data_IF_699758132201
#
_entry.id   IF_699758132201
#
_cell.length_a   1.000
_cell.length_b   1.000
_cell.length_c   1.000
_cell.angle_alpha   90.00
_cell.angle_beta   90.00
_cell.angle_gamma   90.00
#
_symmetry.space_group_name_H-M   'P 1'
#
loop_
_entity.id
_entity.type
_entity.pdbx_description
1 polymer ?
#
# COMPACT_ATOMS: atom_id res chain seq x y z
N UNK A 1 -6.21 31.31 63.89
CA UNK A 1 -6.12 32.51 64.15
C UNK A 1 -6.96 33.58 63.59
N UNK A 2 -8.51 33.55 63.84
CA UNK A 2 -9.92 34.17 63.19
C UNK A 2 -9.99 35.35 64.02
N UNK A 3 -9.64 36.43 62.90
CA UNK A 3 -9.60 37.99 63.13
C UNK A 3 -11.31 38.18 62.13
N UNK A 4 -11.78 38.66 63.26
CA UNK A 4 -12.98 39.10 63.19
C UNK A 4 -13.53 40.40 62.47
N UNK A 5 -14.18 40.85 61.73
CA UNK A 5 -14.04 42.56 61.50
C UNK A 5 -15.45 42.79 62.74
N UNK A 6 -14.75 43.78 63.11
CA UNK A 6 -16.46 44.54 64.23
C UNK A 6 -17.00 44.81 63.35
N UNK A 7 -16.78 44.84 61.99
CA UNK A 7 -17.85 46.41 61.20
C UNK A 7 -18.91 45.62 60.52
N UNK A 8 -18.69 44.18 60.36
CA UNK A 8 -19.87 43.86 59.46
C UNK A 8 -20.40 42.30 59.88
N UNK A 9 -19.85 42.01 61.12
CA UNK A 9 -20.56 40.61 61.13
C UNK A 9 -20.07 39.12 60.68
N UNK A 10 -19.63 39.33 59.23
CA UNK A 10 -19.74 38.17 58.51
C UNK A 10 -17.79 37.22 58.84
N UNK A 11 -17.74 36.35 59.00
CA UNK A 11 -16.69 35.60 58.95
C UNK A 11 -15.86 35.41 57.90
N UNK A 12 -15.31 36.29 57.56
CA UNK A 12 -13.79 35.87 56.67
C UNK A 12 -13.47 34.45 56.81
N UNK A 13 -13.58 33.44 56.40
CA UNK A 13 -13.10 32.55 56.70
C UNK A 13 -11.76 32.65 55.17
N UNK A 14 -10.28 33.39 56.07
CA UNK A 14 -9.30 33.28 55.20
C UNK A 14 -8.74 31.71 55.10
N UNK A 15 -8.95 30.98 53.86
CA UNK A 15 -8.39 29.78 53.48
C UNK A 15 -6.87 29.90 52.99
N UNK A 16 -6.29 29.71 53.99
CA UNK A 16 -5.01 29.61 53.91
C UNK A 16 -5.15 28.04 52.99
N UNK A 17 -5.85 27.93 51.56
CA UNK A 17 -5.09 26.85 50.99
C UNK A 17 -3.98 26.71 50.66
N UNK A 18 -2.77 25.34 51.09
CA UNK A 18 -1.88 24.98 51.12
C UNK A 18 -1.32 25.15 49.46
N UNK A 19 -0.61 26.21 49.17
CA UNK A 19 -0.12 26.39 48.36
C UNK A 19 0.71 25.36 47.19
N UNK A 20 1.65 25.15 48.46
CA UNK A 20 2.88 24.35 48.14
C UNK A 20 2.28 23.14 47.90
N UNK A 21 1.58 22.59 48.55
CA UNK A 21 0.76 21.22 48.45
C UNK A 21 -0.18 21.16 47.23
N UNK A 22 -1.08 22.23 46.91
CA UNK A 22 -1.66 21.96 45.94
C UNK A 22 -1.22 22.44 44.66
N UNK A 23 0.08 22.86 44.56
CA UNK A 23 1.07 23.04 43.14
C UNK A 23 1.54 21.85 42.79
N UNK A 24 1.89 20.97 43.78
CA UNK A 24 2.52 19.64 43.35
C UNK A 24 1.34 18.52 43.32
N UNK A 25 0.46 18.92 43.74
CA UNK A 25 -1.07 17.70 43.29
C UNK A 25 -0.65 18.31 41.50
N UNK A 26 -1.37 19.62 41.26
CA UNK A 26 -1.27 20.32 40.23
C UNK A 26 -0.46 19.45 39.05
N UNK A 27 1.15 20.22 39.45
CA UNK A 27 1.82 19.61 38.69
C UNK A 27 2.06 18.30 38.41
N UNK A 28 1.69 17.03 39.14
CA UNK A 28 1.29 15.88 39.33
C UNK A 28 0.50 15.64 37.96
N UNK A 29 -0.67 16.24 37.85
CA UNK A 29 -1.57 16.23 36.94
C UNK A 29 -1.49 16.60 35.66
N UNK A 30 -0.82 17.93 35.77
CA UNK A 30 -0.06 18.38 34.03
C UNK A 30 0.66 16.99 33.98
N UNK A 31 1.67 16.56 34.40
CA UNK A 31 3.20 15.81 33.88
C UNK A 31 1.95 14.84 32.88
N UNK A 32 1.11 13.74 34.45
CA UNK A 32 0.27 12.71 33.90
C UNK A 32 -0.23 13.10 32.53
N UNK A 33 -0.74 14.62 32.42
CA UNK A 33 -2.05 14.75 31.12
C UNK A 33 -0.99 14.70 30.15
N UNK A 34 0.09 15.74 29.85
CA UNK A 34 1.07 15.43 28.94
C UNK A 34 1.83 14.24 28.79
N UNK A 35 1.95 13.33 29.68
CA UNK A 35 2.26 11.80 29.31
C UNK A 35 1.05 10.78 28.16
N UNK A 36 0.14 11.30 28.74
CA UNK A 36 -1.35 10.51 28.18
C UNK A 36 -1.64 11.39 27.08
N UNK A 37 -1.39 12.64 26.31
CA UNK A 37 -1.57 13.21 25.60
C UNK A 37 -0.73 13.04 24.64
N UNK A 38 0.79 12.62 24.53
CA UNK A 38 2.02 12.23 24.04
C UNK A 38 1.56 10.51 23.55
N UNK A 39 0.99 9.28 24.46
CA UNK A 39 0.59 8.00 24.30
C UNK A 39 -0.22 7.81 23.33
N UNK A 40 -1.49 8.76 23.50
CA UNK A 40 -2.62 8.56 22.42
C UNK A 40 -1.94 9.28 21.47
N UNK A 41 -1.37 10.35 20.94
CA UNK A 41 -0.78 10.52 20.01
C UNK A 41 -0.18 9.66 19.52
N UNK A 42 0.54 9.25 19.79
CA UNK A 42 1.64 7.86 19.38
C UNK A 42 0.71 6.74 19.02
N UNK A 43 -0.38 6.34 20.02
CA UNK A 43 -1.68 5.27 19.25
C UNK A 43 -2.14 5.70 18.26
N UNK A 44 -2.63 6.71 18.11
CA UNK A 44 -3.31 7.33 16.96
C UNK A 44 -2.24 6.89 15.43
N UNK A 45 -1.39 7.57 15.95
CA UNK A 45 -0.20 7.20 14.40
C UNK A 45 -0.03 5.80 14.08
N UNK A 46 0.09 4.86 15.13
CA UNK A 46 0.26 3.45 14.75
C UNK A 46 -1.25 2.90 14.68
N UNK A 47 -2.31 3.30 14.92
CA UNK A 47 -3.47 3.14 14.41
C UNK A 47 -3.44 3.43 12.93
N UNK A 48 -2.94 4.81 12.56
CA UNK A 48 -2.94 4.95 10.70
C UNK A 48 -2.14 4.13 10.46
N UNK A 49 -0.57 4.30 10.58
CA UNK A 49 0.09 3.11 10.05
C UNK A 49 -0.64 1.79 9.74
N UNK A 50 -1.34 0.70 10.35
CA UNK A 50 -1.75 -0.46 11.06
C UNK A 50 -2.97 -0.30 9.76
N UNK A 51 -3.92 0.85 9.51
CA UNK A 51 -5.07 0.86 8.93
C UNK A 51 -4.43 0.95 7.22
N UNK A 52 -3.27 1.55 6.93
CA UNK A 52 -3.04 1.94 5.72
C UNK A 52 -1.85 0.56 5.43
N UNK A 53 -1.29 -0.17 6.08
CA UNK A 53 -0.98 -1.18 5.79
C UNK A 53 -1.77 -2.74 5.34
N UNK A 54 -2.92 -2.70 5.93
CA UNK A 54 -4.30 -3.52 5.79
C UNK A 54 -4.96 -3.23 4.73
N UNK A 55 -4.85 -2.11 4.17
CA UNK A 55 -5.67 -1.69 2.82
C UNK A 55 -4.50 -2.26 1.70
N UNK A 56 -2.95 -1.92 2.17
CA UNK A 56 -2.02 -2.42 1.23
C UNK A 56 -1.69 -3.85 0.93
N UNK A 57 -2.09 -4.32 2.10
CA UNK A 57 -2.22 -5.93 1.77
C UNK A 57 -3.69 -6.49 0.87
N UNK A 58 -4.71 -5.55 1.20
CA UNK A 58 -5.60 -6.25 0.80
C UNK A 58 -5.56 -5.48 -1.10
N UNK A 59 -5.10 -4.43 -1.28
CA UNK A 59 -4.88 -4.47 -2.74
C UNK A 59 -3.69 -5.22 -2.78
N UNK A 60 -2.36 -5.50 -2.80
CA UNK A 60 -1.89 -5.94 -3.28
C UNK A 60 -2.33 -7.77 -3.76
N UNK A 61 -3.16 -8.38 -2.84
CA UNK A 61 -4.09 -9.29 -3.09
C UNK A 61 -4.75 -9.16 -4.17
N UNK A 62 -5.41 -8.17 -4.27
CA UNK A 62 -6.38 -8.27 -5.70
C UNK A 62 -5.25 -7.87 -7.00
N UNK A 63 -4.47 -7.60 -6.82
CA UNK A 63 -3.12 -7.01 -8.10
C UNK A 63 -2.52 -8.55 -8.05
N UNK A 64 -2.08 -9.32 -7.10
CA UNK A 64 -1.51 -10.44 -7.46
C UNK A 64 -2.35 -11.71 -8.71
N UNK A 65 -1.44 -12.01 -9.63
CA UNK A 65 -2.29 -13.10 -10.36
C UNK A 65 -1.98 -14.62 -10.08
N UNK A 66 -2.94 -15.29 -9.16
CA UNK A 66 -2.95 -16.53 -8.71
C UNK A 66 -2.04 -17.29 -10.24
N UNK A 67 -0.96 -17.95 -10.29
CA UNK A 67 -0.56 -18.98 -11.20
C UNK A 67 -1.92 -20.01 -11.08
N UNK A 68 -1.44 -20.70 -12.67
CA UNK A 68 -2.27 -22.17 -12.33
C UNK A 68 -1.92 -23.07 -11.43
N UNK A 69 -0.57 -22.95 -10.97
CA UNK A 69 -0.37 -23.70 -9.54
C UNK A 69 -0.27 -23.32 -8.32
N UNK A 70 -1.55 -22.11 -7.79
CA UNK A 70 -1.72 -21.61 -6.83
C UNK A 70 -0.47 -21.29 -6.14
N UNK A 71 0.22 -20.54 -6.35
CA UNK A 71 1.37 -19.97 -6.09
C UNK A 71 1.13 -18.61 -6.25
N UNK A 72 1.22 -17.53 -5.93
CA UNK A 72 0.41 -16.02 -5.61
C UNK A 72 2.10 -15.72 -6.70
N UNK A 73 2.17 -15.42 -7.21
CA UNK A 73 3.85 -14.35 -8.01
C UNK A 73 3.26 -12.60 -8.12
N UNK A 74 4.20 -12.42 -7.57
CA UNK A 74 4.20 -10.51 -7.59
C UNK A 74 4.60 -10.37 -9.23
N UNK A 75 3.55 -9.79 -10.25
CA UNK A 75 3.88 -9.32 -11.05
C UNK A 75 5.23 -8.78 -12.01
N UNK A 76 6.35 -9.77 -12.34
CA UNK A 76 7.79 -9.23 -12.36
C UNK A 76 7.67 -8.88 -13.73
N UNK A 77 8.05 -7.53 -14.15
CA UNK A 77 7.99 -6.93 -15.37
C UNK A 77 9.20 -7.83 -15.94
N UNK A 78 10.30 -8.06 -15.47
CA UNK A 78 11.26 -9.34 -16.08
C UNK A 78 10.70 -10.86 -16.44
N UNK A 79 10.24 -11.52 -15.91
CA UNK A 79 9.49 -12.40 -16.48
C UNK A 79 8.22 -12.43 -17.62
N UNK A 80 7.88 -11.19 -17.53
CA UNK A 80 6.98 -10.71 -18.50
C UNK A 80 7.30 -10.38 -19.79
N UNK A 81 8.11 -9.65 -19.55
CA UNK A 81 9.28 -9.37 -20.87
C UNK A 81 10.30 -10.65 -21.64
N UNK A 82 10.57 -10.98 -21.41
CA UNK A 82 10.93 -12.37 -21.24
C UNK A 82 10.36 -13.43 -22.17
N UNK A 83 8.75 -13.56 -21.35
CA UNK A 83 8.56 -14.55 -22.35
C UNK A 83 7.66 -13.92 -23.64
N UNK A 84 7.19 -12.49 -23.58
CA UNK A 84 7.11 -11.30 -24.77
C UNK A 84 8.22 -11.43 -25.84
N UNK A 85 9.26 -11.60 -25.81
CA UNK A 85 10.47 -11.95 -26.63
C UNK A 85 10.41 -13.09 -27.11
N UNK A 86 10.92 -14.17 -26.68
CA UNK A 86 10.81 -15.63 -26.72
C UNK A 86 10.00 -16.11 -27.96
N UNK A 87 8.05 -15.48 -27.17
CA UNK A 87 7.43 -15.72 -27.99
C UNK A 87 6.85 -15.16 -29.19
N UNK A 88 7.57 -14.31 -29.11
CA UNK A 88 7.34 -13.24 -30.90
C UNK A 88 8.66 -13.97 -31.76
N UNK A 89 10.00 -14.39 -31.23
CA UNK A 89 10.89 -14.99 -31.85
C UNK A 89 10.44 -16.39 -32.31
N UNK A 90 10.14 -16.94 -31.14
CA UNK A 90 9.22 -18.21 -32.14
C UNK A 90 8.27 -18.43 -33.09
N UNK A 91 7.26 -17.48 -32.70
CA UNK A 91 6.16 -17.14 -34.04
C UNK A 91 6.59 -16.85 -34.75
N UNK A 92 7.28 -16.00 -34.76
CA UNK A 92 7.69 -15.63 -36.01
C UNK A 92 8.87 -16.47 -36.98
N UNK A 93 9.35 -17.29 -36.62
CA UNK A 93 10.14 -18.50 -37.24
C UNK A 93 9.44 -19.23 -37.30
N UNK A 94 8.15 -19.79 -37.26
CA UNK A 94 7.06 -20.53 -37.31
C UNK A 94 5.92 -19.55 -38.39
N UNK A 95 6.01 -18.63 -38.25
CA UNK A 95 5.52 -17.94 -39.79
C UNK A 95 6.34 -18.03 -40.77
N UNK A 96 7.23 -17.64 -40.81
CA UNK A 96 8.38 -17.69 -41.43
C UNK A 96 8.76 -19.21 -42.60
N UNK A 97 8.82 -19.83 -41.56
CA UNK A 97 8.68 -21.33 -42.17
C UNK A 97 7.44 -22.09 -43.33
N UNK A 98 6.10 -21.33 -42.15
CA UNK A 98 4.84 -21.18 -43.39
C UNK A 98 4.85 -20.90 -44.53
N UNK A 99 5.49 -19.26 -44.58
CA UNK A 99 5.41 -18.49 -45.41
C UNK A 99 6.30 -18.92 -46.69
N UNK A 100 7.70 -19.86 -46.72
CA UNK A 100 8.78 -20.12 -46.77
C UNK A 100 8.16 -21.45 -48.47
N UNK A 101 7.23 -22.15 -47.45
CA UNK A 101 6.71 -23.26 -48.13
C UNK A 101 5.55 -23.07 -49.25
N UNK A 102 5.89 -22.64 -50.11
CA UNK A 102 5.05 -21.89 -51.69
C UNK A 102 3.97 -22.95 -52.40
N UNK A 103 3.79 -23.30 -51.06
CA UNK A 103 2.72 -24.34 -51.61
C UNK A 103 0.72 -24.03 -50.86
N UNK A 104 0.20 -23.31 -51.89
CA UNK A 104 -0.93 -22.72 -51.87
C UNK A 104 -1.85 -23.53 -51.38
N UNK A 105 -2.26 -23.99 -50.42
CA UNK A 105 -3.05 -25.04 -49.68
C UNK A 105 -2.58 -25.95 -49.11
N UNK A 106 -1.44 -26.06 -49.08
CA UNK A 106 -0.29 -27.29 -48.26
C UNK A 106 -0.05 -26.80 -46.74
N UNK A 107 0.66 -27.72 -46.46
CA UNK A 107 0.87 -27.72 -44.44
C UNK A 107 1.34 -26.01 -44.05
N UNK A 108 2.17 -25.72 -44.99
CA UNK A 108 2.69 -24.00 -44.74
C UNK A 108 2.05 -23.16 -44.42
N UNK A 109 0.58 -22.96 -45.18
CA UNK A 109 -0.64 -22.00 -44.91
C UNK A 109 -0.92 -22.47 -43.56
N UNK A 110 -1.26 -23.36 -43.00
CA UNK A 110 -1.24 -24.10 -41.65
C UNK A 110 -0.54 -23.27 -40.74
N UNK A 111 0.90 -23.58 -40.61
CA UNK A 111 1.97 -23.50 -40.44
C UNK A 111 1.77 -21.33 -39.97
N UNK A 112 1.90 -20.74 -41.20
CA UNK A 112 1.64 -19.55 -40.93
C UNK A 112 0.68 -19.07 -40.35
N UNK A 113 -0.98 -19.24 -40.48
CA UNK A 113 -2.11 -18.61 -39.78
C UNK A 113 -1.52 -18.98 -38.32
N UNK A 114 -0.94 -20.38 -37.88
CA UNK A 114 -0.78 -20.96 -36.20
C UNK A 114 0.36 -19.63 -36.25
N UNK A 115 1.72 -19.42 -36.66
CA UNK A 115 2.31 -18.31 -36.36
C UNK A 115 2.05 -17.32 -35.79
N UNK A 116 1.33 -16.45 -36.68
CA UNK A 116 0.56 -15.08 -36.61
C UNK A 116 -0.59 -15.22 -35.54
N UNK A 117 -1.12 -16.53 -35.35
CA UNK A 117 -2.16 -16.40 -34.39
C UNK A 117 -1.49 -16.59 -32.99
N UNK A 118 -0.41 -17.17 -32.77
CA UNK A 118 0.67 -17.29 -31.53
C UNK A 118 1.09 -16.01 -31.37
N UNK A 119 1.51 -14.63 -32.00
CA UNK A 119 2.01 -13.53 -32.13
C UNK A 119 0.84 -12.87 -31.73
N UNK A 120 -0.19 -12.72 -32.09
CA UNK A 120 -1.04 -12.17 -31.55
C UNK A 120 -1.97 -12.52 -30.22
N UNK A 121 -1.65 -13.92 -29.93
CA UNK A 121 -2.13 -14.46 -28.18
C UNK A 121 -0.86 -13.81 -27.47
N UNK A 122 0.13 -13.76 -27.63
CA UNK A 122 1.34 -13.57 -26.60
C UNK A 122 1.80 -12.21 -26.49
N UNK A 123 1.37 -11.00 -27.71
CA UNK A 123 1.26 -9.73 -27.33
C UNK A 123 0.50 -9.28 -26.60
N UNK A 124 -1.27 -9.39 -26.94
CA UNK A 124 -2.26 -9.73 -26.12
C UNK A 124 -2.09 -9.86 -24.86
N UNK A 125 -1.92 -11.07 -24.74
CA UNK A 125 -1.56 -11.33 -23.18
C UNK A 125 -0.47 -11.04 -22.29
N UNK A 126 0.77 -10.08 -23.19
CA UNK A 126 2.10 -9.49 -22.66
C UNK A 126 0.93 -8.14 -22.07
N UNK A 127 0.35 -7.51 -23.05
CA UNK A 127 -0.33 -6.17 -22.42
C UNK A 127 -0.60 -6.28 -21.56
N UNK A 128 -1.99 -6.70 -21.31
CA UNK A 128 -2.48 -7.39 -20.28
C UNK A 128 -1.92 -7.50 -18.95
N UNK A 129 -0.76 -8.16 -19.10
CA UNK A 129 0.26 -8.62 -18.18
C UNK A 129 0.93 -7.15 -17.88
N UNK A 130 1.36 -6.43 -18.38
CA UNK A 130 1.94 -4.92 -18.43
C UNK A 130 1.11 -4.18 -17.79
N UNK A 131 -0.60 -3.65 -18.22
CA UNK A 131 -1.27 -3.36 -17.51
C UNK A 131 -1.02 -3.25 -16.01
N UNK A 132 -1.12 -4.76 -15.81
CA UNK A 132 -1.19 -5.07 -14.18
C UNK A 132 -0.70 -4.90 -13.43
N UNK A 133 0.79 -4.85 -14.07
CA UNK A 133 2.35 -4.65 -12.99
C UNK A 133 2.34 -2.95 -13.14
N UNK A 134 1.75 -2.65 -14.04
CA UNK A 134 1.71 -0.74 -14.02
C UNK A 134 0.88 -0.57 -12.68
N UNK A 135 0.04 -0.84 -12.76
CA UNK A 135 -1.30 -0.63 -12.20
C UNK A 135 -0.72 -1.24 -9.94
N UNK A 136 0.26 -2.41 -10.28
CA UNK A 136 1.28 -2.68 -8.97
C UNK A 136 2.20 -1.50 -8.72
N UNK A 137 2.84 -1.31 -9.56
CA UNK A 137 4.05 -0.29 -9.50
C UNK A 137 3.35 1.16 -8.91
N UNK A 138 2.33 1.43 -9.43
CA UNK A 138 1.32 2.91 -9.01
C UNK A 138 1.05 3.03 -7.95
N UNK A 139 0.09 1.58 -7.68
CA UNK A 139 -0.51 1.09 -5.96
C UNK A 139 1.01 1.47 -4.73
N UNK A 140 1.97 1.20 -5.23
CA UNK A 140 3.09 0.76 -4.45
C UNK A 140 3.83 2.14 -4.35
N UNK A 141 3.87 3.09 -5.19
CA UNK A 141 4.41 4.20 -5.08
C UNK A 141 3.53 5.35 -4.16
N UNK A 142 2.01 5.23 -4.22
CA UNK A 142 0.96 5.88 -3.66
C UNK A 142 1.51 5.40 -2.22
N UNK A 143 1.29 4.20 -1.73
CA UNK A 143 1.96 3.43 -0.56
C UNK A 143 2.92 4.11 0.16
N UNK A 144 3.80 4.05 -0.16
CA UNK A 144 4.97 4.61 -0.23
C UNK A 144 5.20 6.39 0.20
N UNK A 145 4.65 7.02 -0.63
CA UNK A 145 4.50 8.33 -0.64
C UNK A 145 3.44 8.18 1.12
N UNK A 146 2.04 7.83 0.87
CA UNK A 146 1.28 7.70 2.16
C UNK A 146 2.26 7.16 3.75
N UNK A 147 3.17 6.50 3.76
CA UNK A 147 3.71 5.98 4.56
C UNK A 147 4.85 7.49 4.83
N UNK A 148 5.46 7.92 4.12
CA UNK A 148 6.31 8.86 4.63
C UNK A 148 5.69 9.89 4.91
N UNK A 149 3.97 10.58 4.56
CA UNK A 149 3.67 11.26 5.82
C UNK A 149 3.01 10.97 6.83
N UNK A 150 2.86 9.85 7.12
CA UNK A 150 2.69 9.41 8.68
C UNK A 150 3.94 9.10 9.66
N UNK A 151 5.31 9.58 8.72
CA UNK A 151 6.68 9.11 9.63
C UNK A 151 7.14 10.66 9.78
#
# INVERSE_FOLDING_TARGET
MHITCLHCGTQLAVVHEGGAAYTEKLDQLVERTEQIEGKVDAMHREQKIAALDREWQAKQESLKVRSKNGIPHLPSKVKGLVSVVLGVFVGMFIFCLGAGASDTGGPGVIFSVIGAAAILLITGSGFWQYQRAEAYEKAKREYGRQRQQLR
#
